data_IF_536872012915
#
_entry.id   IF_536872012915
#
_cell.length_a   1.000
_cell.length_b   1.000
_cell.length_c   1.000
_cell.angle_alpha   90.00
_cell.angle_beta   90.00
_cell.angle_gamma   90.00
#
_symmetry.space_group_name_H-M   'P 1'
#
loop_
_entity.id
_entity.type
_entity.pdbx_description
1 polymer ?
#
# COMPACT_ATOMS: atom_id res chain seq x y z
N UNK A 1 -1.26 14.68 -6.33
CA UNK A 1 -1.03 14.02 -5.25
C UNK A 1 -1.59 14.15 -4.18
N UNK A 2 -2.93 12.60 -3.99
CA UNK A 2 -3.69 12.62 -2.57
C UNK A 2 -3.00 13.07 -1.52
N UNK A 3 -3.78 13.37 -0.73
CA UNK A 3 -3.62 13.29 0.44
C UNK A 3 -3.22 11.92 1.12
N UNK A 4 -2.14 11.04 1.65
CA UNK A 4 -2.05 10.03 2.04
C UNK A 4 -1.55 8.67 0.51
N UNK A 5 -0.86 9.05 -0.21
CA UNK A 5 -0.86 8.87 -1.62
C UNK A 5 0.90 8.94 -2.22
N UNK A 6 1.93 7.85 -1.85
CA UNK A 6 2.66 8.18 -2.79
C UNK A 6 3.31 8.67 -3.53
N UNK A 7 4.15 9.59 -4.01
CA UNK A 7 4.13 9.61 -5.42
C UNK A 7 5.54 9.14 -6.01
N UNK A 8 5.32 9.12 -7.05
CA UNK A 8 6.33 8.32 -7.97
C UNK A 8 7.80 8.21 -7.28
N UNK A 9 8.35 9.27 -7.40
CA UNK A 9 9.81 9.91 -6.66
C UNK A 9 9.73 9.05 -5.06
N UNK A 10 8.80 9.48 -4.58
CA UNK A 10 9.00 8.94 -3.29
C UNK A 10 8.74 7.64 -3.02
N UNK A 11 8.33 6.40 -3.93
CA UNK A 11 8.13 5.27 -4.33
C UNK A 11 9.38 4.82 -4.73
N UNK A 12 9.78 5.55 -5.62
CA UNK A 12 11.46 4.97 -6.40
C UNK A 12 12.63 5.31 -5.31
N UNK A 13 12.34 5.63 -3.78
CA UNK A 13 13.44 6.49 -3.60
C UNK A 13 13.33 4.56 -2.13
N UNK A 14 11.91 3.99 -2.22
CA UNK A 14 11.52 3.57 -0.97
C UNK A 14 11.75 2.00 -1.74
N UNK A 15 11.54 2.09 -3.21
CA UNK A 15 11.73 0.67 -3.71
C UNK A 15 12.53 -0.61 -3.63
N UNK A 16 13.40 -0.35 -3.30
CA UNK A 16 14.44 -1.00 -2.73
C UNK A 16 14.80 -1.69 -1.60
N UNK A 17 13.93 -1.16 -0.42
CA UNK A 17 13.48 -1.85 0.74
C UNK A 17 11.94 -2.26 0.53
N UNK A 18 11.77 -2.40 -0.43
CA UNK A 18 10.26 -3.56 -0.31
C UNK A 18 10.55 -5.07 -1.11
N UNK A 19 9.94 -5.60 0.22
CA UNK A 19 9.82 -7.57 -0.66
C UNK A 19 10.15 -7.45 -1.96
N UNK A 20 11.05 -7.85 -2.85
CA UNK A 20 10.70 -8.32 -4.18
C UNK A 20 9.51 -9.19 -4.25
N UNK A 21 8.33 -9.14 -4.54
CA UNK A 21 7.45 -9.61 -5.43
C UNK A 21 7.84 -10.91 -5.88
N UNK A 22 8.07 -11.91 -5.31
CA UNK A 22 8.82 -13.05 -5.74
C UNK A 22 8.23 -14.84 -4.54
N UNK A 23 7.46 -15.58 -5.23
CA UNK A 23 7.13 -16.69 -4.66
C UNK A 23 7.75 -17.44 -3.21
N UNK A 24 6.81 -16.63 -2.20
CA UNK A 24 6.47 -18.00 -1.69
C UNK A 24 4.81 -18.45 -1.21
N UNK A 25 4.25 -19.62 -1.92
CA UNK A 25 3.05 -20.29 -1.78
C UNK A 25 2.01 -19.32 -2.22
N UNK A 26 1.11 -19.60 -3.14
CA UNK A 26 0.18 -19.79 -3.56
C UNK A 26 -1.07 -18.77 -3.56
N UNK A 27 -0.69 -17.72 -3.68
CA UNK A 27 -1.89 -16.40 -4.23
C UNK A 27 -1.24 -15.10 -5.12
N UNK A 28 -2.07 -14.94 -5.77
CA UNK A 28 -2.09 -13.08 -6.35
C UNK A 28 -2.08 -11.97 -5.51
N UNK A 29 -0.85 -11.60 -4.96
CA UNK A 29 -0.02 -11.06 -4.30
C UNK A 29 -0.51 -9.73 -4.97
N UNK A 30 -1.39 -9.03 -4.31
CA UNK A 30 -1.75 -7.38 -4.96
C UNK A 30 -0.68 -6.51 -5.34
N UNK A 31 -0.75 -5.51 -5.85
CA UNK A 31 0.17 -4.80 -5.87
C UNK A 31 1.15 -3.78 -4.44
N UNK A 32 1.79 -4.40 -4.00
CA UNK A 32 2.96 -4.10 -2.75
C UNK A 32 2.86 -2.34 -2.28
N UNK A 33 2.80 -1.11 -3.63
CA UNK A 33 2.29 -0.11 -3.34
C UNK A 33 1.05 0.05 -3.13
N UNK A 34 -0.22 -0.99 -3.41
CA UNK A 34 -1.35 -0.60 -3.02
C UNK A 34 -1.54 -0.76 -1.49
N UNK A 35 -0.80 -1.66 -0.91
CA UNK A 35 -0.61 -2.07 0.36
C UNK A 35 -0.38 -1.34 1.35
N UNK A 36 1.07 -0.97 0.83
CA UNK A 36 2.00 0.72 1.45
C UNK A 36 1.21 1.67 1.40
N UNK A 37 0.15 2.30 0.48
CA UNK A 37 -0.24 3.43 0.32
C UNK A 37 -1.72 3.28 1.55
N UNK A 38 -2.39 1.83 1.67
CA UNK A 38 -3.24 2.16 2.34
C UNK A 38 -2.98 2.14 3.34
N UNK A 39 -1.77 1.74 3.97
CA UNK A 39 -0.89 1.89 5.62
C UNK A 39 -0.99 3.11 5.67
N UNK A 40 -0.11 3.88 4.51
CA UNK A 40 0.00 5.11 4.98
C UNK A 40 -1.45 5.90 5.04
N UNK A 41 -2.70 5.48 4.68
CA UNK A 41 -3.48 6.24 4.40
C UNK A 41 -4.73 6.03 6.01
N UNK A 42 -4.00 5.20 6.71
CA UNK A 42 -4.70 4.29 7.55
C UNK A 42 -4.02 5.36 8.60
N UNK A 43 -2.64 5.14 8.95
CA UNK A 43 -1.73 5.84 9.71
C UNK A 43 -1.90 7.82 9.97
N UNK A 44 -2.59 7.88 8.66
CA UNK A 44 -3.29 9.42 8.46
C UNK A 44 -4.06 10.11 8.98
N UNK A 45 -5.10 9.06 8.75
CA UNK A 45 -6.49 9.00 8.58
C UNK A 45 -7.03 8.59 10.33
N UNK A 46 -6.43 8.19 10.88
CA UNK A 46 -6.95 7.27 12.38
C UNK A 46 -8.25 6.37 12.04
N UNK A 47 -8.92 6.49 11.20
CA UNK A 47 -10.24 5.68 10.57
C UNK A 47 -10.36 4.04 11.34
N UNK A 48 -11.49 3.77 11.79
CA UNK A 48 -11.28 2.12 12.16
C UNK A 48 -11.03 1.77 10.57
N UNK A 49 -10.55 0.01 11.92
CA UNK A 49 -9.84 -1.11 10.25
C UNK A 49 -10.92 -1.25 9.76
N UNK A 50 -12.22 -1.51 9.86
CA UNK A 50 -12.87 -2.00 8.91
C UNK A 50 -13.85 -0.98 8.04
N UNK A 51 -12.80 0.05 8.03
CA UNK A 51 -13.58 1.53 6.67
C UNK A 51 -12.62 2.17 5.96
N UNK A 52 -11.95 1.00 5.07
CA UNK A 52 -10.83 1.49 4.31
C UNK A 52 -11.51 1.71 2.61
N UNK A 53 -11.02 2.59 1.79
CA UNK A 53 -11.16 3.28 0.87
C UNK A 53 -11.05 1.82 -0.19
N UNK A 54 -12.30 1.87 -0.90
CA UNK A 54 -12.24 0.41 -2.04
C UNK A 54 -10.64 0.34 -2.49
N UNK A 55 -10.02 1.51 -3.12
CA UNK A 55 -9.10 1.81 -3.76
C UNK A 55 -7.82 1.07 -3.83
N UNK A 56 -7.71 1.31 -2.01
CA UNK A 56 -6.96 -0.05 -1.26
C UNK A 56 -7.13 -1.61 -1.53
N UNK A 57 -8.80 -2.08 -2.06
CA UNK A 57 -8.70 -3.64 -2.33
C UNK A 57 -9.66 -3.97 -0.79
N UNK A 58 -10.52 -5.00 -1.64
CA UNK A 58 -11.21 -5.43 -0.25
C UNK A 58 -10.46 -5.81 1.13
N UNK A 59 -11.55 -5.02 2.14
CA UNK A 59 -10.81 -5.30 3.59
C UNK A 59 -11.28 -7.17 3.65
#
# INVERSE_FOLDING_TARGET
MRRHQLSNAQSGLIADLMPRSGRRGGGRWRDQWQVVNGLIWKCGTCAPWRDPPERYGPW
#
